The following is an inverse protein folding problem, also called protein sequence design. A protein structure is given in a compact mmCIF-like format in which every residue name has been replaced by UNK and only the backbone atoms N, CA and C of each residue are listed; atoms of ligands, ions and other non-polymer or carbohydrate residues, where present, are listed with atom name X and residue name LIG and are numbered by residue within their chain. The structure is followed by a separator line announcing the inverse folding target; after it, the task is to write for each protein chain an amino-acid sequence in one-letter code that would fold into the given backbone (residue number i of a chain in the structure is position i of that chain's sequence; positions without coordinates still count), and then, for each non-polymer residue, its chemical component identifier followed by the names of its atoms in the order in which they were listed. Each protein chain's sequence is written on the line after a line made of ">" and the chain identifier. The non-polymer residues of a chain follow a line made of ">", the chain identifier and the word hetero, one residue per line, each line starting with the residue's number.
data_IF_417986075599
#
_entry.id   IF_417986075599
#
_cell.length_a   1.000
_cell.length_b   1.000
_cell.length_c   1.000
_cell.angle_alpha   90.00
_cell.angle_beta   90.00
_cell.angle_gamma   90.00
#
_symmetry.space_group_name_H-M   'P 1'
#
loop_
_entity.id
_entity.type
_entity.pdbx_description
1 polymer ?
#
# COMPACT_ATOMS: atom_id res chain seq x y z
N UNK A 1 9.17 -3.23 -10.23
CA UNK A 1 10.94 -3.42 -10.90
C UNK A 1 11.27 -2.96 -12.25
N UNK A 2 12.65 -3.02 -12.01
CA UNK A 2 13.81 -1.68 -12.94
C UNK A 2 13.07 -2.11 -14.69
N UNK A 3 12.06 -2.55 -15.13
CA UNK A 3 11.84 -2.70 -16.55
C UNK A 3 12.04 -4.12 -16.93
N UNK A 4 13.17 -4.90 -16.24
CA UNK A 4 13.13 -6.31 -16.07
C UNK A 4 11.73 -7.36 -16.29
N UNK A 5 12.07 -8.03 -17.10
CA UNK A 5 10.74 -9.06 -17.20
C UNK A 5 11.39 -10.42 -16.15
N UNK A 6 10.35 -10.84 -15.04
CA UNK A 6 10.87 -11.94 -14.38
C UNK A 6 9.93 -13.01 -14.94
N UNK A 7 10.27 -14.24 -15.11
CA UNK A 7 9.37 -15.50 -15.41
C UNK A 7 8.43 -15.70 -13.83
N UNK A 8 7.92 -15.16 -13.56
CA UNK A 8 7.05 -15.41 -12.30
C UNK A 8 5.76 -15.70 -12.46
N UNK A 9 5.43 -16.77 -11.24
CA UNK A 9 3.82 -17.04 -11.64
C UNK A 9 3.45 -15.37 -11.19
N UNK A 10 2.01 -15.59 -11.67
CA UNK A 10 0.97 -14.70 -11.35
C UNK A 10 0.64 -14.47 -9.40
N UNK A 11 0.35 -13.54 -9.13
CA UNK A 11 -0.33 -13.71 -7.70
C UNK A 11 -1.24 -14.94 -7.67
N UNK A 12 -1.89 -15.34 -6.66
CA UNK A 12 -2.70 -15.92 -6.16
C UNK A 12 -4.23 -15.31 -6.02
N UNK A 13 -5.01 -15.98 -6.09
CA UNK A 13 -6.51 -15.57 -5.82
C UNK A 13 -6.51 -14.96 -4.75
N UNK A 14 -6.03 -15.28 -3.72
CA UNK A 14 -6.15 -14.38 -2.27
C UNK A 14 -5.35 -12.94 -2.12
N UNK A 15 -4.37 -13.14 -3.23
CA UNK A 15 -3.58 -11.91 -3.44
C UNK A 15 -4.51 -10.92 -3.83
N UNK A 16 -5.61 -11.50 -5.14
CA UNK A 16 -6.15 -10.36 -5.54
C UNK A 16 -7.15 -10.40 -5.05
N UNK A 17 -8.14 -10.83 -4.63
CA UNK A 17 -8.92 -11.25 -3.25
C UNK A 17 -8.48 -9.62 -2.37
N UNK A 18 -7.75 -9.75 -1.67
CA UNK A 18 -7.31 -8.75 -0.93
C UNK A 18 -6.97 -7.34 -1.46
N UNK A 19 -6.56 -7.19 -2.71
CA UNK A 19 -6.46 -5.70 -3.47
C UNK A 19 -7.49 -5.09 -3.71
N UNK A 20 -8.62 -5.85 -4.21
CA UNK A 20 -10.02 -5.96 -4.56
C UNK A 20 -11.11 -5.19 -3.14
N UNK A 21 -10.94 -6.34 -2.07
CA UNK A 21 -11.23 -6.13 -1.09
C UNK A 21 -10.87 -4.64 -0.16
N UNK A 22 -9.55 -4.97 -0.03
CA UNK A 22 -9.47 -3.26 0.59
C UNK A 22 -9.49 -2.11 0.36
N UNK A 23 -9.17 -1.94 -1.67
CA UNK A 23 -9.48 -1.11 -2.33
C UNK A 23 -10.73 -0.34 -2.15
N UNK A 24 -11.74 -1.71 -2.32
CA UNK A 24 -13.02 -1.29 -2.33
C UNK A 24 -13.19 -0.57 -0.54
N UNK A 25 -12.66 -0.95 0.16
CA UNK A 25 -13.09 -0.79 1.49
C UNK A 25 -12.53 0.82 2.05
N UNK A 26 -11.58 1.17 1.37
CA UNK A 26 -10.57 2.29 1.39
C UNK A 26 -11.41 3.20 0.79
N UNK A 27 -11.97 2.75 -0.58
CA UNK A 27 -12.49 3.98 -1.40
C UNK A 27 -14.21 4.48 -1.10
N UNK A 28 -14.50 3.17 -0.46
CA UNK A 28 -15.93 3.31 0.25
C UNK A 28 -16.03 4.32 1.48
N UNK A 29 -14.85 3.86 2.47
CA UNK A 29 -14.75 5.40 3.58
C UNK A 29 -14.11 6.81 2.98
N UNK A 30 -13.57 6.77 1.96
CA UNK A 30 -13.32 7.89 1.41
C UNK A 30 -14.45 8.64 0.95
N UNK A 31 -15.08 7.97 0.28
CA UNK A 31 -16.48 8.38 -0.43
C UNK A 31 -17.26 9.17 0.71
N UNK A 32 -17.38 7.82 1.61
CA UNK A 32 -18.77 8.10 2.45
C UNK A 32 -18.32 9.20 3.69
N UNK A 33 -17.06 10.03 3.66
CA UNK A 33 -16.51 10.70 4.45
C UNK A 33 -15.97 12.09 3.60
N UNK A 34 -16.96 12.16 2.39
CA UNK A 34 -16.81 13.13 1.47
C UNK A 34 -14.97 13.72 1.45
N UNK A 35 -14.04 12.82 1.42
CA UNK A 35 -12.85 13.07 1.42
C UNK A 35 -12.05 13.44 -0.53
N UNK A 36 -11.14 13.92 -0.04
CA UNK A 36 -10.45 14.06 -1.43
C UNK A 36 -9.60 13.02 -1.43
N UNK A 37 -8.86 12.40 -0.69
CA UNK A 37 -7.74 11.23 -1.11
C UNK A 37 -8.15 10.66 -2.10
N UNK A 38 -7.57 9.64 -2.98
CA UNK A 38 -7.87 8.88 -4.31
C UNK A 38 -7.23 7.28 -3.54
N UNK A 39 -7.56 6.18 -4.12
CA UNK A 39 -6.90 4.91 -4.13
C UNK A 39 -6.98 4.48 -4.99
N UNK A 40 -6.04 3.98 -5.26
CA UNK A 40 -5.43 3.38 -7.06
C UNK A 40 -4.72 2.13 -6.34
N UNK A 41 -5.39 0.49 -7.18
CA UNK A 41 -4.77 -0.30 -6.93
C UNK A 41 -3.78 -0.18 -8.09
N UNK A 42 -2.99 -1.47 -8.21
CA UNK A 42 -1.88 -2.10 -9.03
C UNK A 42 -2.42 -2.51 -10.80
N UNK A 43 -2.16 -2.00 -11.40
CA UNK A 43 -1.24 -1.53 -11.74
C UNK A 43 -1.31 0.32 -11.66
N UNK A 44 -0.55 0.60 -10.85
CA UNK A 44 -0.58 2.02 -10.59
C UNK A 44 1.25 2.89 -10.73
N UNK A 45 0.80 3.22 -11.32
CA UNK A 45 2.87 3.83 -10.86
C UNK A 45 2.68 4.87 -10.80
N UNK A 46 4.05 4.78 -9.47
CA UNK A 46 4.30 5.74 -8.63
C UNK A 46 5.68 6.51 -8.56
N UNK A 47 6.02 7.38 -8.91
CA UNK A 47 7.32 7.76 -9.43
C UNK A 47 7.89 8.61 -8.09
N UNK A 48 8.18 7.78 -7.12
CA UNK A 48 9.17 8.39 -5.51
C UNK A 48 10.12 9.24 -6.37
N UNK A 49 10.89 9.12 -6.78
CA UNK A 49 12.19 10.17 -6.92
C UNK A 49 11.53 11.33 -7.71
N UNK A 50 10.44 11.16 -8.55
CA UNK A 50 10.14 12.33 -9.01
C UNK A 50 10.48 12.69 -10.98
N UNK A 51 11.18 11.45 -10.76
CA UNK A 51 11.79 11.60 -12.26
C UNK A 51 10.81 10.97 -13.15
N UNK A 52 11.17 11.01 -14.64
CA UNK A 52 10.16 10.80 -15.91
C UNK A 52 10.56 8.88 -16.13
N UNK A 53 11.66 8.36 -14.62
CA UNK A 53 12.28 7.01 -15.44
C UNK A 53 12.25 6.06 -14.57
N UNK A 54 11.89 6.00 -13.41
CA UNK A 54 12.09 5.18 -12.67
C UNK A 54 10.73 5.16 -11.37
N UNK A 55 10.09 4.22 -11.68
CA UNK A 55 8.33 4.07 -10.54
C UNK A 55 8.48 2.50 -10.49
N UNK A 56 8.07 2.49 -8.93
CA UNK A 56 6.91 1.57 -8.51
C UNK A 56 6.05 1.13 -8.38
N UNK A 57 5.19 0.40 -8.65
CA UNK A 57 3.39 0.30 -9.06
C UNK A 57 3.52 -0.74 -7.57
N UNK A 58 2.57 0.13 -6.31
CA UNK A 58 2.27 -0.86 -4.97
C UNK A 58 1.30 -1.51 -5.49
N UNK A 59 0.77 -2.24 -4.43
CA UNK A 59 -0.55 -3.20 -4.60
C UNK A 59 -1.52 -2.20 -4.56
N UNK A 60 -1.34 -1.08 -3.43
CA UNK A 60 -2.39 -0.37 -3.28
C UNK A 60 -1.49 1.00 -2.71
N UNK A 61 -2.11 2.22 -3.51
CA UNK A 61 -1.53 3.79 -3.33
C UNK A 61 -3.00 4.46 -3.02
N UNK A 62 -2.81 5.07 -1.71
CA UNK A 62 -3.78 6.52 -1.23
C UNK A 62 -2.84 7.10 -1.43
N UNK A 63 -3.67 8.58 -2.56
CA UNK A 63 -2.92 10.08 -2.11
C UNK A 63 -3.88 10.82 -1.74
N UNK A 64 -3.52 11.58 -1.34
CA UNK A 64 -4.25 12.75 -0.42
C UNK A 64 -4.08 14.12 -1.08
N UNK A 65 -2.53 14.36 -1.70
CA UNK A 65 -2.32 15.49 -2.40
C UNK A 65 -2.42 14.91 -3.97
N UNK A 66 -3.74 15.58 -4.26
CA UNK A 66 -4.07 15.42 -6.28
C UNK A 66 -3.31 16.20 -6.69
N UNK A 67 -2.14 17.15 -6.71
CA UNK A 67 -2.04 17.53 -7.10
C UNK A 67 -0.19 16.70 -7.39
N UNK A 68 -0.37 15.54 -7.59
CA UNK A 68 0.63 14.48 -7.09
C UNK A 68 0.29 13.89 -8.51
N UNK A 69 -0.91 13.99 -8.79
CA UNK A 69 -1.56 12.88 -9.72
C UNK A 69 -1.58 13.48 -11.31
N UNK A 70 -1.47 12.72 -12.44
CA UNK A 70 -0.86 13.33 -13.58
C UNK A 70 -1.35 12.14 -14.64
N UNK A 71 -1.39 11.80 -15.66
CA UNK A 71 -1.76 11.37 -16.66
C UNK A 71 -0.98 9.74 -16.76
N UNK A 72 0.35 9.84 -16.05
CA UNK A 72 1.20 8.74 -15.82
C UNK A 72 1.20 8.04 -14.68
N UNK A 73 0.66 8.51 -13.16
CA UNK A 73 0.25 8.56 -12.30
C UNK A 73 0.20 9.12 -10.98
N UNK A 74 1.22 8.49 -10.25
CA UNK A 74 1.51 9.52 -8.73
C UNK A 74 3.15 10.43 -9.21
N UNK A 75 3.14 11.34 -8.98
CA UNK A 75 4.54 12.09 -8.91
C UNK A 75 5.00 12.26 -7.25
N UNK A 76 5.71 12.06 -6.61
CA UNK A 76 5.91 11.98 -5.75
C UNK A 76 5.24 10.41 -4.65
N UNK A 77 5.75 10.70 -3.36
CA UNK A 77 5.25 9.61 -2.35
C UNK A 77 3.76 9.99 -2.24
N UNK A 78 2.88 8.68 -2.09
CA UNK A 78 1.67 8.74 -1.47
C UNK A 78 1.91 8.57 -0.03
N UNK A 79 0.23 8.88 0.55
CA UNK A 79 0.37 9.00 1.68
C UNK A 79 0.36 7.84 2.62
N UNK A 80 -0.36 6.78 2.19
CA UNK A 80 -0.87 5.59 2.42
C UNK A 80 0.11 4.60 1.22
N UNK A 81 0.86 3.32 1.34
CA UNK A 81 0.68 2.50 0.51
C UNK A 81 0.86 0.98 1.17
N UNK A 82 0.20 -0.31 0.47
CA UNK A 82 -0.28 -1.30 0.82
C UNK A 82 0.26 -2.16 0.15
N UNK A 83 1.14 -3.33 0.65
CA UNK A 83 1.92 -4.47 -0.34
C UNK A 83 1.23 -5.41 0.25
N UNK A 84 0.62 -6.18 -0.53
CA UNK A 84 0.71 -7.42 -0.21
C UNK A 84 1.37 -8.94 -0.20
N UNK A 85 1.84 -9.71 0.40
CA UNK A 85 2.85 -10.75 0.07
C UNK A 85 2.36 -11.93 -0.59
N UNK A 86 3.19 -11.97 -1.45
CA UNK A 86 2.65 -13.18 -2.50
C UNK A 86 4.05 -14.49 -2.13
N UNK A 87 3.43 -15.96 -2.50
CA UNK A 87 4.68 -16.84 -2.70
C UNK A 87 5.81 -16.15 -3.44
N UNK A 88 5.82 -15.66 -4.13
CA UNK A 88 6.77 -15.56 -5.25
C UNK A 88 7.78 -14.17 -4.85
N UNK A 89 7.12 -13.25 -3.96
CA UNK A 89 7.58 -12.35 -3.17
C UNK A 89 9.49 -12.57 -2.23
N UNK A 90 9.81 -11.70 -2.33
CA UNK A 90 11.31 -11.85 -1.84
C UNK A 90 11.44 -11.25 -0.69
N UNK A 91 11.65 -11.84 0.59
CA UNK A 91 11.59 -11.09 1.61
C UNK A 91 12.04 -9.42 1.68
N UNK A 92 13.67 -9.49 0.88
CA UNK A 92 14.13 -8.49 0.96
C UNK A 92 13.79 -7.53 0.27
N UNK A 93 12.60 -7.68 -0.82
CA UNK A 93 11.76 -6.82 -1.57
C UNK A 93 11.26 -5.50 -0.68
N UNK A 94 10.24 -6.32 0.19
CA UNK A 94 9.68 -5.37 1.51
C UNK A 94 10.48 -4.68 2.34
N UNK A 95 12.21 -5.12 2.03
CA UNK A 95 12.93 -4.18 3.72
C UNK A 95 13.91 -3.05 2.48
N UNK A 96 13.98 -3.63 1.49
CA UNK A 96 14.18 -2.47 0.19
C UNK A 96 13.15 -1.43 0.14
N UNK A 97 11.89 -1.69 -0.28
CA UNK A 97 10.90 -1.42 -0.06
C UNK A 97 10.35 0.05 0.88
N UNK A 98 10.63 -0.59 2.13
CA UNK A 98 10.26 -0.02 3.28
C UNK A 98 10.81 1.38 3.67
N UNK A 99 12.76 1.17 3.28
CA UNK A 99 13.54 2.19 2.98
C UNK A 99 13.47 3.39 2.40
N UNK A 100 12.59 2.98 0.84
CA UNK A 100 12.80 3.85 -0.60
C UNK A 100 11.38 4.16 0.09
N UNK A 101 10.11 4.35 0.92
CA UNK A 101 8.49 4.60 0.70
C UNK A 101 9.07 5.42 2.20
N UNK A 102 9.98 5.15 3.10
CA UNK A 102 10.43 6.01 4.23
C UNK A 102 11.27 7.44 3.84
N UNK A 103 12.38 7.21 3.03
CA UNK A 103 12.82 7.98 2.66
C UNK A 103 12.00 8.93 1.47
N UNK A 104 11.67 8.65 0.90
CA UNK A 104 10.44 9.79 0.05
C UNK A 104 9.46 10.38 0.82
N UNK A 105 8.78 9.87 1.86
CA UNK A 105 7.93 10.53 2.23
C UNK A 105 6.47 10.21 2.60
N UNK A 106 6.71 8.67 2.36
CA UNK A 106 5.32 8.08 2.63
C UNK A 106 4.63 7.98 4.10
N UNK A 107 3.43 8.01 4.50
CA UNK A 107 3.33 8.31 5.92
C UNK A 107 2.92 6.80 6.37
N UNK A 108 2.38 5.97 5.62
CA UNK A 108 1.94 4.89 6.23
C UNK A 108 2.06 3.84 5.75
N UNK A 109 2.99 2.65 6.18
CA UNK A 109 3.26 1.68 5.02
C UNK A 109 2.81 0.43 5.49
N UNK A 110 1.68 -0.29 5.27
CA UNK A 110 1.31 -1.73 5.67
C UNK A 110 1.97 -3.21 4.08
N UNK A 111 2.26 -4.37 4.94
CA UNK A 111 2.58 -5.45 4.48
C UNK A 111 1.86 -6.39 5.49
N UNK A 112 0.90 -6.51 4.22
CA UNK A 112 -0.29 -8.05 4.22
C UNK A 112 0.53 -9.47 4.35
N UNK A 113 0.37 -10.21 4.88
CA UNK A 113 0.71 -11.00 5.12
C UNK A 113 -0.01 -12.64 4.86
N UNK A 114 -0.67 -12.72 4.01
CA UNK A 114 -1.84 -14.06 3.95
C UNK A 114 -1.05 -15.28 4.15
N UNK A 115 -0.26 -15.40 4.40
CA UNK A 115 0.41 -17.16 4.35
C UNK A 115 0.36 -17.55 5.87
N UNK A 116 0.98 -15.73 6.98
CA UNK A 116 1.24 -15.60 8.27
C UNK A 116 -0.02 -14.95 9.22
N UNK A 117 -0.56 -14.59 7.89
CA UNK A 117 -1.95 -14.31 8.79
C UNK A 117 -1.42 -13.33 9.31
N UNK A 118 -0.56 -11.75 8.91
CA UNK A 118 -0.05 -11.25 10.13
C UNK A 118 -0.51 -9.95 8.77
N UNK A 119 -0.15 -8.73 9.47
CA UNK A 119 -0.14 -7.28 8.61
C UNK A 119 1.14 -6.37 9.19
N UNK A 120 1.75 -5.72 9.25
CA UNK A 120 3.30 -5.29 9.69
C UNK A 120 2.64 -3.61 9.21
N UNK A 121 2.08 -3.01 10.23
CA UNK A 121 1.82 -1.74 10.07
C UNK A 121 3.17 -0.45 10.30
N UNK A 122 3.63 -0.10 9.64
CA UNK A 122 4.52 1.35 9.50
C UNK A 122 3.94 2.91 9.66
N UNK A 123 4.45 3.48 10.73
CA UNK A 123 3.83 4.74 10.33
C UNK A 123 5.17 5.64 10.72
N UNK A 124 5.41 6.74 9.69
CA UNK A 124 6.14 7.23 9.32
C UNK A 124 6.51 8.81 9.86
N UNK A 125 7.79 9.39 10.59
CA UNK A 125 7.23 10.85 10.61
C UNK A 125 7.57 11.06 11.80
N UNK A 126 7.33 12.19 12.40
CA UNK A 126 8.26 12.36 14.32
C UNK A 126 7.94 11.60 15.12
N UNK A 127 7.09 10.47 15.00
CA UNK A 127 6.45 10.01 16.09
C UNK A 127 6.31 8.40 15.31
N UNK A 128 7.07 7.89 14.65
CA UNK A 128 7.70 6.67 14.01
C UNK A 128 7.48 5.52 15.02
N UNK A 129 6.50 4.73 13.93
CA UNK A 129 5.95 3.56 15.10
C UNK A 129 5.81 2.39 14.01
N UNK A 130 5.85 1.07 14.78
CA UNK A 130 5.73 0.24 14.20
C UNK A 130 5.22 -1.21 14.49
N UNK A 131 3.56 -1.88 14.06
CA UNK A 131 3.14 -2.48 15.26
C UNK A 131 2.60 -3.79 14.32
N UNK A 132 2.90 -5.27 14.63
CA UNK A 132 2.38 -6.19 13.86
C UNK A 132 0.95 -6.56 14.38
N UNK A 133 0.27 -6.78 13.42
CA UNK A 133 -1.82 -6.78 13.81
C UNK A 133 -1.47 -8.28 13.12
N UNK A 134 -2.63 -9.29 14.09
CA UNK A 134 -3.24 -9.99 13.41
C UNK A 134 -4.28 -10.18 12.34
N UNK A 135 -4.80 -10.53 11.99
CA UNK A 135 -6.17 -10.55 10.58
C UNK A 135 -7.11 -10.18 11.49
N UNK A 136 -7.71 -10.92 12.68
CA UNK A 136 -8.38 -10.61 13.30
C UNK A 136 -8.53 -9.08 14.03
N UNK A 137 -7.30 -9.12 14.04
CA UNK A 137 -7.58 -7.18 14.91
C UNK A 137 -8.28 -6.09 14.43
N UNK A 138 -8.64 -5.78 15.14
CA UNK A 138 -9.50 -4.58 14.47
C UNK A 138 -7.91 -3.25 14.33
N UNK A 139 -7.81 -3.07 12.95
CA UNK A 139 -6.67 -2.62 12.91
C UNK A 139 -6.74 -1.06 12.39
N UNK A 140 -6.10 -0.36 13.27
CA UNK A 140 -6.60 1.45 12.90
C UNK A 140 -5.12 2.20 11.75
N UNK A 141 -6.38 2.89 10.70
CA UNK A 141 -5.31 3.46 10.16
C UNK A 141 -4.90 4.56 10.43
N UNK A 142 -3.59 4.63 10.70
CA UNK A 142 -3.08 6.31 10.92
C UNK A 142 -3.23 7.23 9.94
N UNK A 143 -3.42 7.41 9.10
CA UNK A 143 -4.37 8.42 8.05
C UNK A 143 -5.44 8.64 8.48
N UNK A 144 -6.57 7.62 8.80
CA UNK A 144 -7.70 8.44 9.17
C UNK A 144 -8.20 7.60 10.32
N UNK A 145 -8.49 8.83 11.27
CA UNK A 145 -8.75 8.32 13.14
C UNK A 145 -9.76 7.71 13.42
N UNK A 146 -10.65 8.18 12.44
CA UNK A 146 -11.85 6.69 12.74
C UNK A 146 -11.99 5.65 12.01
N UNK A 147 -10.93 5.23 11.22
CA UNK A 147 -10.89 3.99 10.53
C UNK A 147 -10.43 2.95 10.81
N UNK A 148 -11.48 1.68 10.99
CA UNK A 148 -10.43 0.69 11.25
C UNK A 148 -10.60 -0.51 10.05
N UNK A 149 -9.69 -1.63 10.07
CA UNK A 149 -10.31 -3.03 9.19
C UNK A 149 -9.82 -4.07 9.77
N UNK A 150 -10.24 -4.96 9.72
CA UNK A 150 -10.50 -5.97 10.13
C UNK A 150 -10.21 -7.20 8.65
N UNK A 151 -8.96 -7.65 8.57
CA UNK A 151 -8.13 -8.16 7.37
C UNK A 151 -8.88 -9.71 7.32
N UNK A 152 -9.56 -10.38 7.96
CA UNK A 152 -9.81 -11.94 8.49
C UNK A 152 -11.55 -11.58 7.69
N UNK A 153 -12.01 -10.03 7.64
CA UNK A 153 -13.53 -10.00 6.87
C UNK A 153 -13.15 -10.51 5.56
N UNK A 154 -11.90 -10.42 4.90
CA UNK A 154 -12.15 -10.25 3.54
C UNK A 154 -11.52 -11.71 3.04
N UNK A 155 -11.46 -12.40 3.69
CA UNK A 155 -10.79 -13.58 3.86
C UNK A 155 -11.16 -14.75 4.39
#
# INVERSE_FOLDING_TARGET
>A
SDGQIYDMAPPGRIHQELVQQLSRTIGNYIADHKGTCKVYPAPFAVFLNQDDKTYVEPDISVICDNGKLDDRGCNGAPDWVIEIVSQSSQRMDYLTKLFKYRTAGVREYWIVNPMKCTVLVYLFGENEDSTQYLFEDEIPVGIYPDFTMKISEFV
#
